data_IF_401959101689
#
_entry.id   IF_401959101689
#
_cell.length_a   1.000
_cell.length_b   1.000
_cell.length_c   1.000
_cell.angle_alpha   90.00
_cell.angle_beta   90.00
_cell.angle_gamma   90.00
#
_symmetry.space_group_name_H-M   'P 1'
#
loop_
_entity.id
_entity.type
_entity.pdbx_description
1 polymer ?
#
# COMPACT_ATOMS: atom_id res chain seq x y z
N UNK A 1 -11.81 -44.53 29.46
CA UNK A 1 -10.78 -43.88 28.72
C UNK A 1 -11.02 -43.15 27.38
N UNK A 2 -12.50 -43.05 27.00
CA UNK A 2 -12.73 -42.19 25.75
C UNK A 2 -12.73 -40.85 26.13
N UNK A 3 -13.13 -40.02 27.83
CA UNK A 3 -12.96 -38.74 27.97
C UNK A 3 -11.53 -38.13 28.05
N UNK A 4 -10.59 -38.97 27.82
CA UNK A 4 -9.00 -38.69 27.93
C UNK A 4 -8.34 -38.37 27.34
N UNK A 5 -9.27 -39.06 26.18
CA UNK A 5 -8.39 -38.58 24.52
C UNK A 5 -9.50 -37.06 23.92
N UNK A 6 -10.40 -36.78 24.19
CA UNK A 6 -11.24 -35.56 24.12
C UNK A 6 -10.44 -34.27 24.69
N UNK A 7 -10.21 -34.57 25.94
CA UNK A 7 -9.10 -33.57 26.88
C UNK A 7 -7.84 -33.68 25.60
N UNK A 8 -6.98 -34.22 25.53
CA UNK A 8 -5.62 -34.51 25.02
C UNK A 8 -6.10 -33.66 23.33
N UNK A 9 -6.89 -34.19 22.76
CA UNK A 9 -7.50 -32.92 21.14
C UNK A 9 -7.86 -31.55 21.60
N UNK A 10 -8.51 -31.39 22.55
CA UNK A 10 -8.66 -29.94 23.13
C UNK A 10 -7.44 -29.14 22.85
N UNK A 11 -6.58 -30.03 24.01
CA UNK A 11 -5.36 -29.23 24.53
C UNK A 11 -4.20 -28.97 23.13
N UNK A 12 -4.22 -30.07 22.33
CA UNK A 12 -3.32 -30.11 20.84
C UNK A 12 -3.88 -28.75 20.14
N UNK A 13 -5.29 -28.22 19.76
CA UNK A 13 -5.75 -27.22 19.23
C UNK A 13 -5.84 -25.95 19.52
N UNK A 14 -5.62 -26.11 21.17
CA UNK A 14 -5.16 -24.80 21.99
C UNK A 14 -3.86 -24.35 21.71
N UNK A 15 -2.91 -25.66 22.05
CA UNK A 15 -1.43 -25.09 21.88
C UNK A 15 -0.96 -24.49 20.27
N UNK A 16 -1.64 -25.33 19.29
CA UNK A 16 -1.68 -24.99 17.87
C UNK A 16 -2.27 -23.59 17.49
N UNK A 17 -2.90 -22.96 17.79
CA UNK A 17 -4.09 -21.88 18.36
C UNK A 17 -3.10 -21.27 18.62
N UNK A 18 -2.49 -20.69 19.68
CA UNK A 18 -1.03 -19.78 20.60
C UNK A 18 -0.06 -19.95 19.58
N UNK A 19 0.08 -20.98 19.28
CA UNK A 19 1.30 -20.94 17.91
C UNK A 19 1.25 -20.36 16.89
N UNK A 20 -0.18 -20.62 16.40
CA UNK A 20 -0.19 -19.40 14.93
C UNK A 20 -0.50 -18.05 15.75
N UNK A 21 -0.96 -17.82 16.97
CA UNK A 21 -1.21 -16.41 17.01
C UNK A 21 0.27 -15.50 17.36
N UNK A 22 1.19 -16.08 18.37
CA UNK A 22 2.52 -15.88 18.52
C UNK A 22 3.20 -15.08 17.11
N UNK A 23 3.54 -16.45 16.38
CA UNK A 23 4.60 -16.52 15.32
C UNK A 23 3.65 -15.52 14.18
N UNK A 24 2.37 -15.64 13.83
CA UNK A 24 2.15 -14.19 13.05
C UNK A 24 1.93 -13.04 13.50
N UNK A 25 1.98 -12.57 15.19
CA UNK A 25 2.30 -11.48 15.62
C UNK A 25 3.60 -11.15 15.51
N UNK A 26 4.70 -12.19 15.61
CA UNK A 26 5.89 -11.97 15.83
C UNK A 26 6.46 -11.51 14.03
N UNK A 27 6.02 -12.33 13.23
CA UNK A 27 6.29 -11.75 11.80
C UNK A 27 6.01 -10.74 11.14
N UNK A 28 4.75 -10.13 11.68
CA UNK A 28 4.35 -9.04 11.42
C UNK A 28 5.25 -7.57 12.33
N UNK A 29 6.11 -8.10 13.33
CA UNK A 29 6.81 -7.31 14.05
C UNK A 29 8.12 -7.28 13.27
N UNK A 30 8.43 -8.31 12.83
CA UNK A 30 9.66 -8.36 12.40
C UNK A 30 10.23 -7.15 11.04
N UNK A 31 8.89 -7.09 10.26
CA UNK A 31 9.34 -6.51 8.90
C UNK A 31 8.98 -4.62 9.24
N UNK A 32 8.45 -4.36 10.65
CA UNK A 32 8.89 -3.01 10.84
C UNK A 32 10.18 -2.96 11.67
N UNK A 33 11.09 -3.51 12.57
CA UNK A 33 12.19 -3.02 13.52
C UNK A 33 13.49 -3.35 12.09
N UNK A 34 13.15 -3.91 10.92
CA UNK A 34 14.26 -4.06 10.25
C UNK A 34 14.13 -2.46 9.09
N UNK A 35 13.02 -2.06 8.69
CA UNK A 35 13.35 -0.84 8.25
C UNK A 35 13.72 0.65 8.99
N UNK A 36 14.05 0.57 10.19
CA UNK A 36 14.80 1.43 10.88
C UNK A 36 16.44 1.52 11.66
N UNK A 37 17.10 -0.33 10.37
CA UNK A 37 17.82 0.14 10.53
C UNK A 37 19.16 -0.16 9.24
N UNK A 38 18.08 0.02 8.52
CA UNK A 38 18.51 0.44 6.89
C UNK A 38 18.63 1.63 6.98
N UNK A 39 17.70 2.91 7.17
CA UNK A 39 17.56 4.00 7.07
C UNK A 39 18.84 4.51 8.39
N UNK A 40 19.17 4.30 9.11
CA UNK A 40 20.49 4.41 9.56
C UNK A 40 22.24 4.63 9.64
N UNK A 41 22.36 3.74 8.25
CA UNK A 41 23.35 2.83 7.56
C UNK A 41 23.61 4.04 6.61
N UNK A 42 22.37 4.19 5.78
CA UNK A 42 22.48 5.17 4.78
C UNK A 42 22.63 6.07 4.96
N UNK A 43 22.60 7.15 5.91
CA UNK A 43 22.38 8.87 6.64
C UNK A 43 24.58 9.09 6.07
N UNK A 44 24.84 8.61 6.07
CA UNK A 44 26.31 8.68 6.28
C UNK A 44 27.03 8.78 5.35
N UNK A 45 26.91 8.39 4.06
CA UNK A 45 26.66 8.42 3.01
C UNK A 45 26.29 8.76 1.63
N UNK A 46 25.08 9.79 2.09
CA UNK A 46 24.34 10.27 1.15
C UNK A 46 25.04 11.55 0.78
N UNK A 47 25.54 11.71 -0.39
CA UNK A 47 25.78 13.09 -1.24
C UNK A 47 24.32 13.45 -1.98
N UNK A 48 24.14 14.30 -1.07
CA UNK A 48 22.99 14.98 -0.76
C UNK A 48 22.25 15.50 -2.43
N UNK A 49 21.65 14.17 -3.23
CA UNK A 49 21.26 14.72 -4.21
C UNK A 49 20.50 16.02 -5.10
N UNK A 50 20.57 16.78 -5.69
CA UNK A 50 20.09 17.75 -5.84
C UNK A 50 19.75 17.56 -7.02
N UNK A 51 17.86 17.66 -7.67
CA UNK A 51 17.84 18.25 -8.65
C UNK A 51 17.09 19.35 -8.78
N UNK A 52 17.24 20.31 -9.75
CA UNK A 52 16.57 21.54 -10.17
C UNK A 52 15.39 21.61 -11.48
N UNK A 53 14.89 22.46 -11.39
CA UNK A 53 14.27 23.18 -12.93
C UNK A 53 13.09 21.74 -12.76
N UNK A 54 11.83 21.22 -11.91
CA UNK A 54 11.00 20.32 -11.84
C UNK A 54 10.26 20.94 -12.29
N UNK A 55 9.23 20.15 -13.03
CA UNK A 55 8.01 20.53 -13.90
C UNK A 55 7.08 19.70 -12.92
N UNK A 56 5.83 20.70 -12.50
CA UNK A 56 5.31 19.39 -11.88
C UNK A 56 3.17 19.52 -12.34
N UNK A 57 2.96 19.06 -13.09
CA UNK A 57 2.02 19.58 -14.14
C UNK A 57 0.44 18.39 -12.96
N UNK A 58 -0.46 19.15 -12.37
CA UNK A 58 -2.00 18.18 -12.15
C UNK A 58 -2.96 18.26 -12.66
N UNK A 59 -3.10 17.28 -13.60
CA UNK A 59 -4.32 17.31 -14.61
C UNK A 59 -5.98 16.41 -14.03
N UNK A 60 -6.33 17.34 -13.45
CA UNK A 60 -7.64 16.68 -12.41
C UNK A 60 -8.92 16.39 -13.10
N UNK A 61 -9.08 17.48 -14.01
CA UNK A 61 -10.34 17.08 -15.02
C UNK A 61 -9.97 17.00 -16.65
N UNK A 62 -11.14 16.75 -17.34
CA UNK A 62 -10.75 17.02 -18.83
C UNK A 62 -10.31 18.53 -19.38
N UNK A 63 -9.17 18.49 -19.41
CA UNK A 63 -8.47 19.57 -20.37
C UNK A 63 -8.25 20.95 -19.25
N UNK A 64 -8.62 20.21 -17.71
CA UNK A 64 -8.12 21.28 -16.48
C UNK A 64 -6.73 20.80 -15.89
N UNK A 65 -5.73 21.51 -15.78
CA UNK A 65 -4.43 21.58 -15.49
C UNK A 65 -3.77 23.42 -14.15
N UNK A 66 -3.22 22.25 -13.16
CA UNK A 66 -2.43 23.20 -12.71
C UNK A 66 -0.80 22.99 -13.10
N UNK A 67 0.11 23.76 -13.11
CA UNK A 67 1.07 23.48 -13.25
C UNK A 67 2.05 24.34 -12.29
N UNK A 68 3.21 23.90 -12.21
CA UNK A 68 4.51 24.72 -10.78
C UNK A 68 5.66 24.17 -11.86
N UNK A 69 5.88 25.02 -11.70
CA UNK A 69 7.81 24.90 -12.51
C UNK A 69 8.76 25.71 -11.47
N UNK A 70 10.48 25.41 -11.87
CA UNK A 70 11.15 26.03 -10.96
C UNK A 70 11.15 25.45 -9.70
N UNK A 71 10.86 23.40 -9.10
CA UNK A 71 10.91 22.85 -8.37
C UNK A 71 12.02 22.74 -8.41
N UNK A 72 12.62 22.93 -7.14
CA UNK A 72 14.11 22.01 -6.56
C UNK A 72 14.22 20.99 -5.47
N UNK A 73 14.58 19.84 -5.34
CA UNK A 73 14.58 19.42 -4.58
C UNK A 73 16.07 18.93 -3.97
N UNK A 74 16.08 18.53 -2.55
CA UNK A 74 17.20 18.40 -2.10
C UNK A 74 17.16 16.77 -1.12
N UNK A 75 18.29 15.90 -1.61
CA UNK A 75 17.66 14.63 -0.56
C UNK A 75 16.70 13.69 -1.59
N UNK A 76 15.77 13.23 -1.02
CA UNK A 76 14.54 12.60 -1.71
C UNK A 76 14.23 13.47 -3.20
N UNK A 77 14.65 12.78 -4.71
CA UNK A 77 14.23 13.59 -5.58
C UNK A 77 13.51 12.49 -6.67
N UNK A 78 12.39 12.25 -5.82
CA UNK A 78 11.00 11.41 -6.20
C UNK A 78 10.03 12.48 -6.84
N UNK A 79 9.05 11.88 -7.83
CA UNK A 79 7.80 12.30 -8.00
C UNK A 79 7.03 12.38 -6.93
N UNK A 80 6.95 11.54 -6.03
CA UNK A 80 6.21 11.63 -4.97
C UNK A 80 6.83 12.92 -3.60
N UNK A 81 8.09 12.76 -3.82
CA UNK A 81 8.65 13.86 -3.02
C UNK A 81 8.53 15.42 -3.50
N UNK A 82 8.38 15.36 -4.99
CA UNK A 82 8.16 16.76 -6.24
C UNK A 82 6.48 17.28 -5.63
N UNK A 83 5.86 16.20 -5.23
CA UNK A 83 4.54 16.22 -5.38
C UNK A 83 4.07 17.09 -3.72
N UNK A 84 5.00 16.28 -3.00
CA UNK A 84 4.71 16.53 -1.26
C UNK A 84 5.21 17.95 -1.13
N UNK A 85 6.46 18.18 -1.78
CA UNK A 85 7.01 19.66 -1.55
C UNK A 85 6.10 21.04 -2.25
N UNK A 86 4.79 20.22 -2.74
CA UNK A 86 3.94 21.72 -3.45
C UNK A 86 2.96 21.92 -2.62
N UNK A 87 2.58 20.26 -2.39
CA UNK A 87 0.69 20.54 -2.08
C UNK A 87 0.98 19.74 -0.68
N UNK A 88 2.09 19.55 -0.10
CA UNK A 88 2.15 19.15 1.47
C UNK A 88 1.03 17.92 1.60
N UNK A 89 1.65 17.48 3.14
CA UNK A 89 0.98 16.50 3.30
C UNK A 89 -0.51 15.81 3.61
N UNK A 90 -1.01 17.27 3.75
CA UNK A 90 -2.61 17.45 4.05
C UNK A 90 -3.52 17.17 3.22
N UNK A 91 -3.04 17.42 1.62
CA UNK A 91 -3.45 17.53 0.47
C UNK A 91 -3.04 16.39 -0.21
N UNK A 92 -2.58 15.33 -0.25
CA UNK A 92 -2.08 13.71 -0.36
C UNK A 92 -3.07 13.01 0.10
N UNK A 93 -4.06 11.73 -0.50
CA UNK A 93 -4.32 11.07 -0.10
C UNK A 93 -3.00 9.62 -0.53
N UNK A 94 -2.50 8.54 0.55
CA UNK A 94 -1.66 7.96 -0.01
C UNK A 94 -1.90 6.29 0.48
N UNK A 95 -1.04 5.61 -0.05
CA UNK A 95 -1.11 4.03 0.69
C UNK A 95 0.38 3.46 0.47
N UNK A 96 0.89 2.88 1.20
CA UNK A 96 2.22 2.44 1.45
C UNK A 96 1.97 0.81 1.01
N UNK A 97 2.90 0.00 -0.32
CA UNK A 97 3.18 -1.14 -0.58
C UNK A 97 4.42 -1.51 -0.70
N UNK A 98 4.45 -2.84 -0.41
CA UNK A 98 5.71 -3.33 -0.36
C UNK A 98 6.64 -2.50 -1.75
N UNK A 99 6.42 -2.14 -2.25
CA UNK A 99 6.99 -1.69 -3.66
C UNK A 99 6.89 0.21 -3.69
N UNK A 100 6.30 0.56 -2.69
CA UNK A 100 6.55 1.92 -2.49
C UNK A 100 5.31 2.45 -2.38
N UNK A 101 4.99 4.26 -2.73
CA UNK A 101 4.18 5.06 -2.04
C UNK A 101 3.22 5.40 -3.62
N UNK A 102 2.24 4.97 -3.58
CA UNK A 102 1.21 5.08 -4.43
C UNK A 102 -0.05 6.48 -3.57
N UNK A 103 -0.30 6.94 -4.40
CA UNK A 103 -1.70 8.16 -4.59
C UNK A 103 -3.15 7.56 -4.22
N UNK A 104 -3.63 7.90 -4.00
CA UNK A 104 -5.07 7.48 -4.11
C UNK A 104 -5.85 8.73 -4.23
N UNK A 105 -5.14 10.07 -4.02
CA UNK A 105 -6.19 10.90 -4.25
C UNK A 105 -5.63 12.39 -4.01
N UNK A 106 -5.84 13.35 -4.81
CA UNK A 106 -4.81 14.94 -4.16
C UNK A 106 -6.10 15.84 -3.97
N UNK A 107 -5.74 16.88 -3.46
CA UNK A 107 -6.49 17.71 -3.02
C UNK A 107 -6.20 18.92 -4.30
N UNK A 108 -6.82 19.49 -4.76
CA UNK A 108 -6.59 20.65 -5.90
C UNK A 108 -7.79 21.62 -5.61
N UNK A 109 -7.65 22.86 -5.49
CA UNK A 109 -8.37 23.81 -5.32
C UNK A 109 -9.73 23.67 -3.94
N UNK A 110 -9.39 22.97 -3.10
CA UNK A 110 -10.08 22.59 -2.32
C UNK A 110 -10.86 21.47 -1.87
N UNK A 111 -10.82 20.92 -3.24
CA UNK A 111 -11.37 19.61 -3.96
C UNK A 111 -10.48 18.43 -3.85
N UNK A 112 -11.21 17.57 -3.19
CA UNK A 112 -10.62 15.84 -3.53
C UNK A 112 -11.03 15.50 -4.33
N UNK A 113 -9.65 15.01 -5.22
CA UNK A 113 -9.98 13.99 -6.56
C UNK A 113 -9.22 12.50 -6.22
N UNK A 114 -10.05 12.04 -5.77
CA UNK A 114 -9.70 10.47 -5.58
C UNK A 114 -9.97 9.53 -6.16
N UNK A 115 -9.14 8.32 -6.76
CA UNK A 115 -9.64 6.98 -7.07
C UNK A 115 -11.05 6.49 -7.12
N UNK A 116 -11.34 6.14 -8.15
CA UNK A 116 -12.62 5.63 -8.51
C UNK A 116 -13.70 7.04 -8.23
N UNK A 117 -13.49 7.53 -8.37
CA UNK A 117 -14.15 8.57 -8.30
C UNK A 117 -14.18 8.63 -9.86
N UNK A 118 -16.12 8.62 -10.49
CA UNK A 118 -16.21 8.35 -11.97
C UNK A 118 -15.54 7.13 -12.64
N UNK A 119 -14.75 6.50 -12.11
CA UNK A 119 -13.95 5.58 -12.32
C UNK A 119 -12.93 5.69 -13.38
N UNK A 120 -12.71 7.20 -12.06
CA UNK A 120 -11.26 7.33 -12.77
C UNK A 120 -9.67 7.13 -12.01
N UNK A 121 -8.75 7.14 -12.21
CA UNK A 121 -7.65 6.72 -11.07
C UNK A 121 -6.46 7.93 -11.38
N UNK A 122 -5.56 8.21 -10.42
CA UNK A 122 -4.55 8.77 -10.51
C UNK A 122 -3.05 8.09 -11.10
N UNK A 123 -2.77 8.42 -12.18
CA UNK A 123 -1.71 8.13 -13.01
C UNK A 123 -0.55 9.39 -12.97
N UNK A 124 0.52 8.85 -12.86
CA UNK A 124 1.91 9.58 -12.78
C UNK A 124 2.70 9.41 -13.90
N UNK A 125 3.56 10.44 -14.22
CA UNK A 125 4.36 10.04 -15.89
C UNK A 125 5.15 11.43 -15.97
N UNK A 126 5.95 10.61 -16.57
CA UNK A 126 7.91 11.39 -16.44
C UNK A 126 8.22 11.47 -17.89
N UNK A 127 8.07 12.56 -18.03
CA UNK A 127 8.50 13.28 -19.06
C UNK A 127 7.48 12.98 -20.64
N UNK A 128 6.27 12.42 -20.06
CA UNK A 128 5.52 12.15 -21.22
C UNK A 128 5.22 10.51 -21.24
N UNK A 129 6.31 9.87 -20.29
CA UNK A 129 6.05 8.38 -20.48
C UNK A 129 5.61 7.62 -18.99
N UNK A 130 4.53 6.74 -18.53
CA UNK A 130 3.99 6.13 -17.76
C UNK A 130 5.43 4.94 -16.80
N UNK A 131 5.97 5.46 -15.60
CA UNK A 131 6.52 4.20 -15.02
C UNK A 131 5.77 3.08 -14.79
N UNK A 132 6.72 2.32 -14.65
CA UNK A 132 6.59 0.84 -14.27
C UNK A 132 6.79 0.98 -13.08
N UNK A 133 7.20 1.65 -12.09
CA UNK A 133 7.39 1.42 -10.76
C UNK A 133 6.61 1.87 -9.84
N UNK A 134 6.80 2.31 -8.62
CA UNK A 134 6.33 3.47 -7.52
C UNK A 134 6.83 4.53 -8.02
N UNK A 135 5.96 5.82 -7.66
CA UNK A 135 6.47 7.43 -7.34
C UNK A 135 7.01 7.96 -6.67
N UNK A 136 7.10 6.73 -5.33
CA UNK A 136 8.53 6.76 -4.26
C UNK A 136 9.48 6.17 -4.99
N UNK A 137 10.01 5.32 -5.85
CA UNK A 137 11.10 4.74 -5.93
C UNK A 137 11.34 5.28 -7.03
N UNK A 138 10.91 6.13 -8.27
CA UNK A 138 11.88 6.78 -9.23
C UNK A 138 12.73 7.81 -8.54
N UNK A 139 13.79 8.34 -9.26
CA UNK A 139 14.72 8.88 -9.61
C UNK A 139 14.37 10.05 -10.29
N UNK A 140 14.16 11.57 -10.12
CA UNK A 140 14.23 12.21 -11.22
C UNK A 140 15.35 12.63 -11.55
N UNK A 141 15.55 13.51 -12.88
CA UNK A 141 16.49 14.34 -13.23
C UNK A 141 16.66 15.73 -13.54
N UNK A 142 17.24 16.48 -13.19
CA UNK A 142 17.17 18.45 -13.51
C UNK A 142 16.18 18.11 -15.10
N UNK A 143 15.34 19.35 -14.88
CA UNK A 143 14.44 19.43 -16.18
C UNK A 143 13.46 18.79 -16.54
N UNK A 144 12.80 17.57 -15.15
CA UNK A 144 11.99 16.49 -15.09
C UNK A 144 10.40 17.12 -15.44
N UNK A 145 9.77 16.85 -16.33
CA UNK A 145 8.47 16.67 -15.95
C UNK A 145 7.52 15.82 -15.13
N UNK A 146 6.86 15.98 -14.08
CA UNK A 146 5.90 15.33 -13.37
C UNK A 146 4.71 15.20 -14.00
N UNK A 147 3.90 14.42 -14.32
CA UNK A 147 2.80 14.72 -14.55
C UNK A 147 1.69 14.04 -14.04
N UNK A 148 0.74 14.62 -12.94
CA UNK A 148 -0.45 13.46 -12.58
C UNK A 148 -1.64 13.72 -13.31
N UNK A 149 -2.13 12.73 -13.76
CA UNK A 149 -3.24 12.66 -14.50
C UNK A 149 -4.25 11.93 -13.95
N UNK A 150 -5.66 12.23 -13.88
CA UNK A 150 -6.58 11.68 -13.48
C UNK A 150 -7.55 11.66 -14.37
N UNK A 151 -7.88 10.50 -14.84
CA UNK A 151 -8.03 9.31 -15.90
C UNK A 151 -9.07 8.45 -16.10
N UNK A 152 -9.75 8.33 -16.81
CA UNK A 152 -10.72 7.15 -16.48
C UNK A 152 -10.36 5.85 -17.25
N UNK A 153 -10.34 4.83 -17.15
CA UNK A 153 -10.16 3.62 -17.47
C UNK A 153 -8.95 2.64 -16.78
N UNK A 154 -8.54 1.56 -16.94
CA UNK A 154 -8.10 1.32 -15.40
C UNK A 154 -7.07 0.82 -16.84
N UNK A 155 -5.54 1.30 -16.39
CA UNK A 155 -4.17 0.84 -17.05
C UNK A 155 -3.79 -0.44 -16.23
N UNK A 156 -4.37 -0.71 -15.20
CA UNK A 156 -4.16 -1.69 -14.47
C UNK A 156 -4.87 -2.73 -14.63
N UNK A 157 -5.83 -3.30 -15.86
CA UNK A 157 -7.03 -4.13 -15.94
C UNK A 157 -6.30 -5.54 -15.81
N UNK A 158 -5.31 -5.59 -15.43
CA UNK A 158 -5.28 -7.40 -14.43
C UNK A 158 -5.17 -7.46 -13.44
N UNK A 159 -6.07 -7.48 -12.77
CA UNK A 159 -6.63 -8.10 -12.00
C UNK A 159 -6.45 -8.27 -10.58
N UNK A 160 -5.52 -7.21 -10.13
CA UNK A 160 -4.64 -6.94 -8.97
C UNK A 160 -4.72 -5.65 -8.18
N UNK A 161 -6.33 -5.65 -7.64
CA UNK A 161 -5.83 -4.41 -6.39
C UNK A 161 -5.72 -5.08 -5.32
N UNK A 162 -4.48 -4.66 -4.97
CA UNK A 162 -3.85 -5.39 -3.41
C UNK A 162 -5.24 -5.45 -2.40
N UNK A 163 -6.26 -4.31 -2.19
CA UNK A 163 -7.39 -4.10 -1.38
C UNK A 163 -8.09 -5.34 -1.16
N UNK A 164 -8.30 -5.97 -2.89
CA UNK A 164 -8.96 -6.94 -2.92
C UNK A 164 -9.22 -8.27 -2.47
N UNK A 165 -7.82 -8.34 -1.89
CA UNK A 165 -7.16 -9.75 -1.28
C UNK A 165 -7.98 -10.03 -0.27
N UNK A 166 -8.46 -8.78 0.82
CA UNK A 166 -8.93 -8.93 2.25
C UNK A 166 -10.50 -9.95 2.00
N UNK A 167 -10.89 -10.18 0.70
CA UNK A 167 -11.71 -11.05 1.01
C UNK A 167 -11.78 -11.90 0.97
N UNK A 168 -10.14 -12.61 0.22
CA UNK A 168 -9.47 -14.03 0.02
C UNK A 168 -9.16 -14.44 2.10
N UNK A 169 -8.65 -13.73 2.69
CA UNK A 169 -8.20 -13.74 4.12
C UNK A 169 -9.95 -14.17 4.80
N UNK A 170 -10.48 -13.01 4.72
CA UNK A 170 -11.95 -13.17 6.03
C UNK A 170 -12.83 -14.30 4.83
N UNK A 171 -12.72 -14.87 3.67
CA UNK A 171 -13.49 -16.17 3.64
C UNK A 171 -12.56 -17.34 3.97
N UNK A 172 -11.08 -17.46 4.08
CA UNK A 172 -10.24 -18.29 4.59
C UNK A 172 -10.93 -18.83 6.25
N UNK A 173 -10.84 -17.63 6.78
CA UNK A 173 -11.85 -17.52 8.29
C UNK A 173 -12.39 -18.03 8.60
N UNK A 174 -13.54 -17.42 7.75
CA UNK A 174 -15.10 -17.87 7.76
C UNK A 174 -15.14 -19.57 7.70
N UNK A 175 -14.22 -19.69 6.58
CA UNK A 175 -14.47 -21.18 6.14
C UNK A 175 -13.43 -22.11 7.45
N UNK A 176 -12.59 -21.71 8.10
CA UNK A 176 -12.08 -22.51 8.99
C UNK A 176 -12.89 -22.46 10.46
N UNK A 177 -13.68 -21.60 10.38
CA UNK A 177 -14.48 -21.23 11.93
C UNK A 177 -15.82 -22.18 11.31
N UNK A 178 -16.57 -22.19 10.00
CA UNK A 178 -17.05 -23.07 9.58
C UNK A 178 -16.81 -24.78 9.88
N UNK A 179 -15.79 -24.90 9.51
CA UNK A 179 -15.28 -26.43 9.60
C UNK A 179 -15.52 -26.80 11.21
N UNK A 180 -14.45 -26.23 11.71
CA UNK A 180 -14.57 -26.06 13.52
C UNK A 180 -16.20 -26.36 14.04
N UNK A 181 -16.60 -25.59 13.73
CA UNK A 181 -18.26 -25.68 14.46
C UNK A 181 -18.56 -27.11 13.79
N UNK A 182 -18.81 -27.37 12.81
CA UNK A 182 -19.24 -28.40 12.31
C UNK A 182 -18.92 -30.06 12.58
N UNK A 183 -17.50 -30.44 12.95
CA UNK A 183 -16.61 -30.73 13.42
C UNK A 183 -17.24 -30.84 14.95
N UNK A 184 -16.97 -30.08 15.48
CA UNK A 184 -18.33 -29.97 17.55
C UNK A 184 -19.23 -30.56 17.04
N UNK A 185 -19.98 -30.29 16.32
CA UNK A 185 -21.42 -30.42 16.19
C UNK A 185 -21.24 -31.82 15.77
N UNK A 186 -21.09 -32.76 14.87
CA UNK A 186 -21.19 -34.28 14.83
C UNK A 186 -20.38 -34.70 15.93
N UNK A 187 -19.95 -34.52 16.12
CA UNK A 187 -18.93 -34.68 17.60
C UNK A 187 -19.81 -34.51 19.14
N UNK A 188 -20.45 -33.51 18.87
CA UNK A 188 -21.38 -33.55 20.35
C UNK A 188 -22.41 -34.50 19.97
N UNK A 189 -23.13 -34.77 18.83
CA UNK A 189 -24.25 -35.38 18.69
C UNK A 189 -24.17 -37.35 19.21
N UNK A 190 -22.03 -37.40 18.91
CA UNK A 190 -22.00 -38.92 18.82
C UNK A 190 -21.90 -39.31 20.34
N UNK A 191 -21.68 -38.11 21.69
CA UNK A 191 -22.12 -39.09 22.85
C UNK A 191 -23.06 -38.63 23.31
N UNK A 192 -23.96 -38.01 22.91
CA UNK A 192 -25.42 -38.26 23.22
C UNK A 192 -26.16 -39.21 22.69
#
# INVERSE_FOLDING_TARGET
>A
MKRSRIWMLLGVVLILFTYIIVYGLNSAKSGLDNRNYDLMNDINSLETKNVSNITLILNYYDGENVTYTDISLIGDISPYNATLVILGIDNIDEYWATNGVFIRGLRINSTWYTNGDGGRNWLYYINGILPGISSSEYELNNDSTVEWKFTGGNPFQDGNDPNDDSWLYTGLFIGIAIICAIGLFFFIKKEL
#
